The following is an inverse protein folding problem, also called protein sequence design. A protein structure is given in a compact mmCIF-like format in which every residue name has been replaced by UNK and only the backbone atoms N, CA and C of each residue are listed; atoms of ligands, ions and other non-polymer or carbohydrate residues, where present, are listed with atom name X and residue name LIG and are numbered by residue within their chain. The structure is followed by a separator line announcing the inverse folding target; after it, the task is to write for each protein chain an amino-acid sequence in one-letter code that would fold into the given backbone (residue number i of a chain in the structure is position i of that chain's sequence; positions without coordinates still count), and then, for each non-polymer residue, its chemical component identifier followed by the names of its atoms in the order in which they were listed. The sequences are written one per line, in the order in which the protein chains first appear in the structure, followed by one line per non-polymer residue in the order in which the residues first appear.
data_IF_205964805998
#
_entry.id   IF_205964805998
#
_cell.length_a   1.000
_cell.length_b   1.000
_cell.length_c   1.000
_cell.angle_alpha   90.00
_cell.angle_beta   90.00
_cell.angle_gamma   90.00
#
_symmetry.space_group_name_H-M   'P 1'
#
loop_
_entity.id
_entity.type
_entity.pdbx_description
1 polymer ?
#
# COMPACT_ATOMS: atom_id res chain seq x y z
N UNK A 1 20.28 -8.45 5.07
CA UNK A 1 18.85 -8.97 5.14
C UNK A 1 18.41 -10.01 4.40
N UNK A 2 18.54 -10.90 4.53
CA UNK A 2 17.93 -12.34 3.98
C UNK A 2 16.52 -12.91 3.54
N UNK A 3 15.59 -11.94 4.48
CA UNK A 3 14.11 -11.77 4.08
C UNK A 3 13.72 -10.73 3.62
N UNK A 4 14.34 -9.77 2.59
CA UNK A 4 13.92 -9.04 2.25
C UNK A 4 13.27 -9.30 1.08
N UNK A 5 13.51 -9.74 0.48
CA UNK A 5 13.21 -10.61 -0.85
C UNK A 5 13.60 -9.38 -2.17
N UNK A 6 13.18 -9.67 -2.95
CA UNK A 6 13.85 -8.55 -4.33
C UNK A 6 12.53 -8.10 -4.41
N UNK A 7 12.54 -6.74 -4.78
CA UNK A 7 11.64 -4.93 -5.21
C UNK A 7 10.84 -5.74 -6.74
N UNK A 8 9.80 -5.61 -6.63
CA UNK A 8 9.28 -6.34 -8.04
C UNK A 8 9.83 -5.00 -8.94
N UNK A 9 9.69 -5.46 -10.09
CA UNK A 9 10.33 -4.47 -11.09
C UNK A 9 8.45 -4.06 -12.13
N UNK A 10 7.30 -4.11 -11.98
CA UNK A 10 6.28 -3.57 -12.39
C UNK A 10 5.82 -3.03 -10.98
N UNK A 11 6.01 -2.32 -10.42
CA UNK A 11 5.48 -1.41 -8.94
C UNK A 11 5.21 -0.10 -10.11
N UNK A 12 3.95 0.68 -9.83
CA UNK A 12 3.56 1.75 -9.83
C UNK A 12 2.26 1.79 -11.13
N UNK A 13 2.03 3.11 -11.41
CA UNK A 13 0.54 3.09 -11.75
C UNK A 13 0.64 2.98 -13.63
N UNK A 14 -0.20 2.15 -14.25
CA UNK A 14 -0.67 1.72 -15.33
C UNK A 14 -1.66 1.72 -15.92
N UNK A 15 -2.31 2.90 -16.46
CA UNK A 15 -3.51 2.60 -17.02
C UNK A 15 -4.49 2.52 -16.21
N UNK A 16 -4.22 3.57 -15.45
CA UNK A 16 -4.87 3.88 -13.80
C UNK A 16 -5.15 2.99 -12.48
N UNK A 17 -4.40 1.65 -12.73
CA UNK A 17 -4.26 0.55 -11.90
C UNK A 17 -2.92 0.35 -11.32
N UNK A 18 -3.03 0.17 -10.29
CA UNK A 18 -1.60 -0.56 -9.32
C UNK A 18 -1.30 -1.93 -9.89
N UNK A 19 -0.16 -2.62 -9.32
CA UNK A 19 0.10 -3.56 -9.69
C UNK A 19 -1.00 -4.62 -9.68
N UNK A 20 -1.28 -5.89 -10.32
CA UNK A 20 -2.19 -6.75 -9.50
C UNK A 20 -1.19 -7.61 -7.92
N UNK A 21 -2.34 -7.98 -7.13
CA UNK A 21 -1.73 -9.36 -6.23
C UNK A 21 -1.43 -10.37 -6.88
N UNK A 22 0.11 -10.93 -6.37
CA UNK A 22 0.10 -11.92 -6.38
C UNK A 22 -0.55 -13.21 -6.12
N UNK A 23 -1.04 -14.23 -6.65
CA UNK A 23 -1.43 -15.32 -6.16
C UNK A 23 -0.94 -15.72 -4.85
N UNK A 24 -0.27 -15.26 -4.43
CA UNK A 24 -0.04 -15.30 -2.53
C UNK A 24 -1.02 -14.54 -1.74
N UNK A 25 -1.28 -15.44 -0.40
CA UNK A 25 -2.58 -14.65 0.11
C UNK A 25 -1.76 -12.92 1.24
N UNK A 26 -0.38 -13.03 1.18
CA UNK A 26 0.21 -11.85 1.56
C UNK A 26 -0.37 -10.67 0.93
N UNK A 27 -1.02 -10.13 0.20
CA UNK A 27 -1.35 -9.45 -0.51
C UNK A 27 -2.72 -8.50 -0.46
N UNK A 28 -2.94 -7.23 -0.43
CA UNK A 28 -4.15 -6.65 -0.14
C UNK A 28 -4.18 -5.81 -1.38
N UNK A 29 -5.49 -5.62 -2.04
CA UNK A 29 -5.47 -4.73 -3.26
C UNK A 29 -6.91 -3.86 -3.16
N UNK A 30 -7.19 -3.14 -3.76
CA UNK A 30 -8.46 -2.13 -3.49
C UNK A 30 -9.22 -2.21 -5.51
N UNK A 31 -8.18 -3.11 -5.99
CA UNK A 31 -8.84 -2.87 -7.26
C UNK A 31 -8.38 -4.72 -7.84
N UNK A 32 -8.34 -5.30 -6.91
CA UNK A 32 -8.64 -6.74 -6.49
C UNK A 32 -10.03 -7.19 -6.77
N UNK A 33 -10.62 -8.17 -7.66
CA UNK A 33 -11.71 -8.91 -8.26
C UNK A 33 -11.80 -9.88 -7.03
N UNK A 34 -10.31 -10.46 -6.70
CA UNK A 34 -10.98 -11.99 -5.64
C UNK A 34 -10.98 -11.13 -4.42
N UNK A 35 -12.05 -11.87 -3.95
CA UNK A 35 -12.26 -11.48 -2.44
C UNK A 35 -10.93 -11.96 -1.27
N UNK A 36 -10.06 -12.46 -1.65
CA UNK A 36 -9.36 -13.10 -0.25
C UNK A 36 -8.56 -11.62 -0.27
N UNK A 37 -7.87 -11.07 -1.25
CA UNK A 37 -7.38 -10.22 -1.98
C UNK A 37 -7.79 -8.61 -2.02
N UNK A 38 -9.00 -8.34 -1.71
CA UNK A 38 -9.62 -7.62 -1.83
C UNK A 38 -10.18 -6.45 -0.49
N UNK A 39 -9.98 -5.35 -0.97
CA UNK A 39 -9.64 -4.21 -0.02
C UNK A 39 -10.40 -2.79 0.21
N UNK A 40 -10.90 -1.87 0.70
CA UNK A 40 -11.52 -0.89 0.18
C UNK A 40 -10.76 0.06 -0.11
N UNK A 41 -10.77 0.61 -0.86
CA UNK A 41 -9.82 1.94 -1.16
C UNK A 41 -10.13 3.06 -0.44
N UNK A 42 -9.05 4.05 0.19
CA UNK A 42 -9.14 5.17 0.98
C UNK A 42 -9.94 5.83 0.66
N UNK A 43 -10.82 6.59 1.51
CA UNK A 43 -12.04 8.11 1.34
C UNK A 43 -11.08 8.76 2.05
N UNK A 44 -11.01 10.07 1.54
CA UNK A 44 -10.70 11.23 1.93
C UNK A 44 -12.06 12.55 2.09
N UNK A 45 -11.78 13.33 3.17
CA UNK A 45 -13.02 14.64 2.45
C UNK A 45 -12.01 15.75 2.70
N UNK A 46 -11.00 16.01 2.42
CA UNK A 46 -10.05 16.99 2.07
C UNK A 46 -10.14 17.35 0.40
N UNK A 47 -9.69 18.35 0.06
CA UNK A 47 -9.20 18.26 -1.23
C UNK A 47 -8.06 17.03 -1.68
N UNK A 48 -7.84 16.11 -3.34
CA UNK A 48 -7.21 15.42 -3.59
C UNK A 48 -5.81 15.73 -3.36
N UNK A 49 -4.88 16.90 -3.01
CA UNK A 49 -3.67 17.42 -2.64
C UNK A 49 -3.65 17.26 -1.85
N UNK A 50 -4.58 17.70 -0.44
CA UNK A 50 -4.23 17.62 1.05
C UNK A 50 -4.45 16.25 1.62
N UNK A 51 -5.49 15.43 0.66
CA UNK A 51 -5.66 13.94 1.26
C UNK A 51 -4.22 12.96 0.73
N UNK A 52 -3.52 13.05 -0.36
CA UNK A 52 -2.27 12.32 -0.72
C UNK A 52 -1.24 13.22 0.08
N UNK A 53 -1.04 14.73 0.48
CA UNK A 53 -0.23 14.80 1.74
C UNK A 53 -0.57 14.48 2.78
N UNK A 54 -1.20 14.68 3.57
CA UNK A 54 -2.12 13.44 4.40
C UNK A 54 -1.65 12.21 4.72
N UNK A 55 -1.58 11.23 3.59
CA UNK A 55 -1.47 10.10 3.73
C UNK A 55 0.20 9.87 3.95
N UNK A 56 0.78 10.58 3.06
CA UNK A 56 2.19 10.90 3.25
C UNK A 56 3.02 10.77 4.62
N UNK A 57 2.04 12.02 5.18
CA UNK A 57 2.29 12.01 7.07
C UNK A 57 2.32 11.02 7.76
N UNK A 58 1.02 10.64 7.74
CA UNK A 58 0.73 9.39 8.24
C UNK A 58 1.54 8.35 7.93
N UNK A 59 2.16 7.66 6.58
CA UNK A 59 2.86 6.73 6.05
C UNK A 59 4.61 6.96 6.90
N UNK A 60 4.35 8.10 6.69
CA UNK A 60 5.86 8.46 7.80
C UNK A 60 6.16 8.57 9.08
N UNK A 61 5.25 8.77 9.57
CA UNK A 61 5.05 8.65 11.23
C UNK A 61 4.54 7.15 11.73
N UNK A 62 4.63 6.10 11.05
CA UNK A 62 4.15 4.75 10.88
C UNK A 62 5.97 4.28 11.31
N UNK A 63 6.21 3.80 12.36
CA UNK A 63 7.63 2.93 12.41
C UNK A 63 8.19 2.05 11.16
N UNK A 64 9.34 1.91 11.02
CA UNK A 64 9.84 0.83 9.65
C UNK A 64 9.31 1.25 8.40
N UNK A 65 9.57 2.49 8.43
CA UNK A 65 8.49 2.66 7.06
C UNK A 65 9.60 3.51 6.19
N UNK A 66 9.62 2.98 4.76
CA UNK A 66 10.79 3.92 4.26
C UNK A 66 9.88 4.26 2.79
N UNK A 67 9.67 5.79 2.44
CA UNK A 67 8.71 6.22 1.03
C UNK A 67 10.42 6.33 0.01
N UNK A 68 9.78 5.32 -0.85
CA UNK A 68 10.71 5.01 -1.99
C UNK A 68 10.49 5.86 -3.04
N UNK A 69 9.31 6.34 -3.36
CA UNK A 69 8.67 7.13 -4.93
C UNK A 69 7.78 8.33 -4.17
N UNK A 70 7.32 9.46 -4.44
CA UNK A 70 6.33 10.26 -4.23
C UNK A 70 6.03 11.29 -5.77
N UNK A 71 4.94 11.13 -6.04
CA UNK A 71 4.27 12.42 -6.97
C UNK A 71 3.26 12.81 -6.48
N UNK A 72 2.77 13.70 -7.45
CA UNK A 72 0.84 13.83 -7.09
C UNK A 72 -0.08 13.37 -6.91
N UNK A 73 0.19 12.14 -7.72
CA UNK A 73 -1.14 11.43 -7.93
C UNK A 73 -0.55 9.85 -6.83
N UNK A 74 0.82 9.69 -6.97
CA UNK A 74 1.63 8.04 -6.57
C UNK A 74 2.41 8.40 -5.33
N UNK A 75 2.23 7.37 -3.95
CA UNK A 75 3.26 6.87 -3.06
C UNK A 75 3.28 5.67 -2.70
N UNK A 76 4.89 5.43 -2.94
CA UNK A 76 5.41 4.26 -2.94
C UNK A 76 5.91 3.76 -1.56
N UNK A 77 5.46 2.79 -0.49
CA UNK A 77 6.72 2.96 0.60
C UNK A 77 7.00 1.21 0.77
N UNK A 78 7.93 1.50 1.39
CA UNK A 78 8.31 0.14 1.85
C UNK A 78 8.50 -0.16 3.72
N UNK A 79 7.48 -1.32 3.43
CA UNK A 79 7.57 -1.92 5.70
C UNK A 79 8.04 -2.73 5.24
N UNK A 80 8.82 -2.64 6.90
CA UNK A 80 9.68 -3.54 7.39
C UNK A 80 9.22 -4.16 8.64
N UNK A 81 9.23 -5.79 9.02
CA UNK A 81 8.61 -6.50 10.17
C UNK A 81 10.12 -6.32 11.32
N UNK A 82 9.90 -6.37 12.39
CA UNK A 82 10.90 -6.01 13.03
C UNK A 82 11.50 -7.12 13.51
N UNK A 83 11.01 -8.47 13.78
CA UNK A 83 11.56 -9.64 13.75
C UNK A 83 12.54 -9.96 12.67
N UNK A 84 12.04 -10.58 12.05
CA UNK A 84 12.45 -11.20 10.75
C UNK A 84 13.03 -10.61 8.97
N UNK A 85 12.43 -9.28 9.80
CA UNK A 85 12.93 -7.90 8.25
C UNK A 85 12.23 -8.63 6.91
N UNK A 86 11.41 -9.18 7.09
CA UNK A 86 10.25 -9.22 5.65
C UNK A 86 10.02 -7.49 5.41
N UNK A 87 10.12 -7.31 3.59
CA UNK A 87 9.26 -5.76 3.48
C UNK A 87 8.68 -6.04 2.49
N UNK A 88 7.81 -5.70 2.80
CA UNK A 88 6.20 -5.16 2.32
C UNK A 88 6.24 -4.07 1.32
N UNK A 89 5.63 -4.04 0.18
CA UNK A 89 5.50 -2.86 -0.93
C UNK A 89 4.36 -2.53 -0.96
N UNK A 90 4.14 -1.10 -0.47
CA UNK A 90 2.80 -0.73 -0.06
C UNK A 90 2.43 0.81 -0.77
N UNK A 91 1.79 0.42 -2.41
CA UNK A 91 1.45 1.35 -3.29
C UNK A 91 0.55 2.21 -3.16
N UNK A 92 -0.21 3.67 -2.98
CA UNK A 92 -0.76 4.51 -3.27
C UNK A 92 -1.23 5.19 -4.34
N UNK A 93 -2.60 5.37 -5.09
CA UNK A 93 -2.99 6.08 -6.26
C UNK A 93 -4.27 7.01 -6.24
N UNK A 94 -3.74 8.06 -5.84
CA UNK A 94 -4.81 8.82 -5.86
C UNK A 94 -5.80 9.16 -7.43
N UNK A 95 -6.78 8.25 -7.45
CA UNK A 95 -7.24 8.35 -8.76
C UNK A 95 -8.67 9.40 -8.14
N UNK A 96 -8.17 10.90 -9.12
CA UNK A 96 -8.97 11.70 -8.91
C UNK A 96 -10.41 11.72 -9.74
N UNK A 97 -10.64 11.11 -10.73
CA UNK A 97 -12.08 10.78 -10.99
C UNK A 97 -13.20 10.20 -10.32
N UNK A 98 -12.52 8.80 -9.45
CA UNK A 98 -13.18 8.50 -8.21
C UNK A 98 -13.39 9.02 -6.95
N UNK A 99 -12.54 9.92 -6.98
CA UNK A 99 -12.13 10.83 -5.68
C UNK A 99 -12.01 9.79 -4.55
N UNK A 100 -11.24 9.02 -4.74
CA UNK A 100 -10.41 7.89 -3.77
C UNK A 100 -8.99 7.58 -3.72
N UNK A 101 -8.29 7.27 -2.82
CA UNK A 101 -7.09 6.47 -3.09
C UNK A 101 -7.12 4.91 -3.02
N UNK A 102 -7.12 4.58 -4.27
CA UNK A 102 -6.41 3.07 -4.25
C UNK A 102 -4.82 2.57 -4.30
N UNK A 103 -5.24 1.37 -3.75
CA UNK A 103 -4.22 0.67 -2.33
C UNK A 103 -3.52 -0.42 -3.01
N UNK A 104 -2.36 -1.02 -3.15
CA UNK A 104 -1.82 -2.29 -2.82
C UNK A 104 -1.00 -2.73 -1.26
N UNK A 105 -0.98 -3.82 -0.87
CA UNK A 105 0.01 -4.02 0.34
C UNK A 105 0.28 -5.23 -0.62
N UNK A 106 1.86 -5.64 -0.60
CA UNK A 106 2.32 -6.97 -0.94
C UNK A 106 3.42 -7.27 -0.09
N UNK A 107 3.90 -8.28 0.17
CA UNK A 107 4.86 -8.96 0.67
C UNK A 107 6.09 -9.88 0.04
N UNK A 108 7.01 -9.02 -0.38
CA UNK A 108 7.94 -9.86 -1.06
C UNK A 108 8.49 -11.81 -0.71
N UNK A 109 8.12 -11.69 -0.27
CA UNK A 109 8.16 -12.92 0.15
C UNK A 109 7.49 -13.51 1.62
N UNK A 110 7.07 -14.97 1.39
CA UNK A 110 6.27 -15.72 2.31
C UNK A 110 5.24 -16.31 1.84
N UNK A 111 4.18 -16.91 2.24
CA UNK A 111 2.95 -17.43 1.96
C UNK A 111 2.00 -17.20 3.16
N UNK A 112 2.17 -16.75 3.93
CA UNK A 112 1.42 -15.49 5.36
C UNK A 112 2.18 -14.91 5.47
N UNK A 113 0.82 -13.41 5.76
CA UNK A 113 1.65 -12.25 6.61
C UNK A 113 0.31 -12.56 7.71
N UNK A 114 -0.15 -13.20 8.15
CA UNK A 114 -1.42 -13.46 9.61
C UNK A 114 -2.42 -12.11 9.12
N UNK A 115 -2.70 -11.81 8.18
CA UNK A 115 -3.50 -10.10 7.35
C UNK A 115 -2.72 -8.95 7.86
N UNK A 116 -1.39 -8.96 8.25
CA UNK A 116 -0.61 -7.70 8.83
C UNK A 116 -0.60 -6.43 7.62
N UNK A 117 -0.34 -7.38 6.35
CA UNK A 117 -1.22 -6.01 4.97
C UNK A 117 -2.38 -5.81 4.98
N UNK A 118 -2.96 -6.44 5.61
CA UNK A 118 -4.73 -5.90 5.36
C UNK A 118 -4.64 -4.85 7.09
N UNK A 119 -4.42 -4.87 8.35
CA UNK A 119 -4.14 -4.98 9.36
C UNK A 119 -3.69 -3.15 9.04
N UNK A 120 -2.42 -3.15 8.34
CA UNK A 120 -1.51 -1.98 7.97
C UNK A 120 -2.29 -0.50 7.50
N UNK A 121 -3.24 -1.19 6.06
CA UNK A 121 -3.94 -0.35 5.64
C UNK A 121 -5.55 0.08 6.09
N UNK A 122 -6.07 -0.66 7.25
CA UNK A 122 -6.68 -0.28 7.84
C UNK A 122 -6.43 0.60 8.97
N UNK A 123 -5.32 0.50 9.41
CA UNK A 123 -4.61 1.29 11.00
C UNK A 123 -4.25 3.07 9.62
N UNK A 124 -3.82 2.96 8.51
CA UNK A 124 -3.76 3.90 7.32
C UNK A 124 -4.99 4.56 7.57
N UNK A 125 -6.40 3.71 7.40
CA UNK A 125 -7.24 3.81 6.94
C UNK A 125 -8.20 5.23 8.03
N UNK A 126 -8.04 4.35 9.32
CA UNK A 126 -8.32 5.20 10.12
C UNK A 126 -7.51 6.51 10.67
N UNK A 127 -6.52 6.71 10.39
CA UNK A 127 -5.59 7.84 10.94
C UNK A 127 -6.01 9.19 9.40
N UNK A 128 -6.67 8.42 8.73
CA UNK A 128 -6.63 9.46 7.15
C UNK A 128 -8.40 10.17 7.95
N UNK A 129 -8.21 11.06 7.57
CA UNK A 129 -9.63 12.02 7.76
C UNK A 129 -9.97 12.76 7.12
#
# INVERSE_FOLDING_TARGET
MVFAGKRPNNLGVSNGKLASCPNSPNCVSSQSADAAHKIAPLTFTSSPQEAIANLKEIIQSLPRTKIITESQDYLYAEFKSALLGFVDDVEFYLDRNANTIQVRSASRLGQSDLGVNRQRIETIRAKLK
#
